data_IF_703573778721
#
_entry.id   IF_703573778721
#
_cell.length_a   1.000
_cell.length_b   1.000
_cell.length_c   1.000
_cell.angle_alpha   90.00
_cell.angle_beta   90.00
_cell.angle_gamma   90.00
#
_symmetry.space_group_name_H-M   'P 1'
#
loop_
_entity.id
_entity.type
_entity.pdbx_description
1 polymer ?
#
# COMPACT_ATOMS: atom_id res chain seq x y z
N UNK A 1 -21.46 13.96 -18.90
CA UNK A 1 -22.06 13.75 -18.54
C UNK A 1 -22.42 14.82 -17.38
N UNK A 2 -23.40 15.96 -17.46
CA UNK A 2 -23.57 16.81 -16.50
C UNK A 2 -24.21 16.33 -15.27
N UNK A 3 -23.71 16.11 -14.11
CA UNK A 3 -24.47 15.99 -12.78
C UNK A 3 -25.16 16.40 -11.88
N UNK A 4 -26.39 16.44 -12.04
CA UNK A 4 -27.48 17.44 -11.67
C UNK A 4 -27.78 17.11 -10.19
N UNK A 5 -27.34 17.86 -9.55
CA UNK A 5 -27.37 17.75 -7.95
C UNK A 5 -28.20 18.77 -7.72
N UNK A 6 -29.77 18.13 -6.94
CA UNK A 6 -30.96 18.99 -6.87
C UNK A 6 -30.99 19.41 -5.51
N UNK A 7 -30.08 18.96 -4.77
CA UNK A 7 -30.22 19.31 -3.40
C UNK A 7 -29.20 20.23 -2.69
N UNK A 8 -29.53 21.52 -2.26
CA UNK A 8 -28.78 22.67 -1.55
C UNK A 8 -27.77 22.51 -0.82
N UNK A 9 -27.74 21.47 -0.17
CA UNK A 9 -26.88 20.82 0.39
C UNK A 9 -25.77 20.43 -0.15
N UNK A 10 -25.80 19.34 -1.07
CA UNK A 10 -25.04 18.53 -1.73
C UNK A 10 -24.28 19.47 -2.54
N UNK A 11 -24.73 20.72 -2.61
CA UNK A 11 -24.20 21.80 -3.97
C UNK A 11 -23.31 22.88 -3.08
N UNK A 12 -23.65 22.99 -1.79
CA UNK A 12 -23.08 23.72 -1.00
C UNK A 12 -21.56 22.96 -0.86
N UNK A 13 -21.54 20.99 0.04
CA UNK A 13 -20.42 20.54 -0.23
C UNK A 13 -19.65 20.05 -1.37
N UNK A 14 -20.05 20.18 -2.90
CA UNK A 14 -19.65 20.37 -4.01
C UNK A 14 -18.82 21.24 -4.49
N UNK A 15 -19.22 22.98 -3.57
CA UNK A 15 -18.23 23.69 -3.73
C UNK A 15 -17.40 23.74 -2.84
N UNK A 16 -17.34 23.50 -1.33
CA UNK A 16 -16.21 23.09 -0.69
C UNK A 16 -15.38 22.00 -1.28
N UNK A 17 -15.68 20.97 -1.74
CA UNK A 17 -14.52 20.18 -2.65
C UNK A 17 -14.42 21.02 -4.07
N UNK A 18 -15.02 21.46 -4.56
CA UNK A 18 -14.27 22.42 -5.57
C UNK A 18 -13.03 23.15 -5.14
N UNK A 19 -13.37 23.86 -4.17
CA UNK A 19 -11.89 24.76 -3.52
C UNK A 19 -10.86 23.93 -2.87
N UNK A 20 -11.33 22.68 -2.40
CA UNK A 20 -10.13 21.97 -1.62
C UNK A 20 -9.43 20.90 -2.89
N UNK A 21 -10.55 20.31 -3.92
CA UNK A 21 -9.71 20.11 -4.83
C UNK A 21 -8.61 20.99 -6.16
N UNK A 22 -9.26 21.70 -5.80
CA UNK A 22 -9.24 23.19 -6.68
C UNK A 22 -9.23 22.44 -8.83
N UNK A 23 -10.59 21.69 -9.02
CA UNK A 23 -11.16 21.51 -9.77
C UNK A 23 -11.73 22.12 -10.77
N UNK A 24 -11.70 22.25 -12.20
CA UNK A 24 -12.58 23.16 -12.60
C UNK A 24 -13.95 23.21 -12.71
N UNK A 25 -14.69 22.12 -12.80
CA UNK A 25 -15.81 22.17 -12.33
C UNK A 25 -16.55 21.50 -11.20
N UNK A 26 -17.44 22.36 -10.38
CA UNK A 26 -17.95 20.95 -9.11
C UNK A 26 -18.47 19.55 -9.70
N UNK A 27 -18.84 19.13 -10.86
CA UNK A 27 -19.18 17.59 -11.13
C UNK A 27 -17.52 16.95 -11.17
N UNK A 28 -16.67 17.53 -11.90
CA UNK A 28 -14.75 17.29 -11.47
C UNK A 28 -14.39 16.77 -10.25
N UNK A 29 -15.09 18.03 -9.39
CA UNK A 29 -14.63 18.13 -7.81
C UNK A 29 -15.42 16.70 -7.05
N UNK A 30 -16.84 16.43 -7.37
CA UNK A 30 -17.88 15.31 -7.03
C UNK A 30 -17.11 13.88 -7.44
N UNK A 31 -16.29 14.32 -8.95
CA UNK A 31 -16.44 12.87 -9.25
C UNK A 31 -14.72 12.18 -8.53
N UNK A 32 -14.02 13.39 -8.72
CA UNK A 32 -12.95 13.21 -8.28
C UNK A 32 -12.74 12.93 -6.73
N UNK A 33 -13.75 13.72 -5.92
CA UNK A 33 -13.73 13.40 -4.32
C UNK A 33 -14.52 11.59 -4.13
N UNK A 34 -15.56 11.31 -5.33
CA UNK A 34 -16.06 10.10 -5.14
C UNK A 34 -15.29 8.80 -5.28
N UNK A 35 -14.14 9.58 -6.57
CA UNK A 35 -13.11 8.68 -6.71
C UNK A 35 -11.74 7.95 -5.73
N UNK A 36 -11.72 9.16 -4.74
CA UNK A 36 -10.86 9.07 -3.85
C UNK A 36 -11.81 7.89 -2.79
N UNK A 37 -12.85 8.33 -2.64
CA UNK A 37 -13.86 7.06 -1.69
C UNK A 37 -13.32 5.91 -2.13
N UNK A 38 -13.45 5.78 -3.28
CA UNK A 38 -13.83 4.26 -3.93
C UNK A 38 -12.25 4.00 -4.12
N UNK A 39 -11.54 4.50 -4.53
CA UNK A 39 -9.99 4.21 -4.66
C UNK A 39 -9.37 3.99 -3.96
N UNK A 40 -9.41 4.94 -2.43
CA UNK A 40 -9.15 4.62 -0.72
C UNK A 40 -9.37 3.33 -0.64
N UNK A 41 -8.85 2.50 -0.73
CA UNK A 41 -9.27 1.05 -0.42
C UNK A 41 -9.36 0.62 0.97
N UNK A 42 -10.90 0.29 1.14
CA UNK A 42 -11.57 0.43 2.34
C UNK A 42 -10.56 0.56 3.70
N UNK A 43 -11.41 0.74 4.64
CA UNK A 43 -10.35 0.99 5.90
C UNK A 43 -9.39 0.37 6.49
N UNK A 44 -9.66 -0.83 5.67
CA UNK A 44 -8.40 -2.25 5.68
C UNK A 44 -7.01 -1.61 4.98
N UNK A 45 -6.93 -0.87 4.06
CA UNK A 45 -5.65 -0.50 3.28
C UNK A 45 -4.38 0.77 3.94
N UNK A 46 -5.79 1.37 5.00
CA UNK A 46 -5.41 2.50 6.01
C UNK A 46 -4.96 1.51 7.16
N UNK A 47 -5.23 0.93 7.52
CA UNK A 47 -5.12 -0.16 8.68
C UNK A 47 -3.50 -0.68 8.37
N UNK A 48 -3.55 -1.12 6.98
CA UNK A 48 -2.05 -1.82 6.09
C UNK A 48 -1.30 -1.09 6.72
N UNK A 49 -1.29 0.16 6.18
CA UNK A 49 -0.20 1.03 6.36
C UNK A 49 0.05 1.69 8.03
N UNK A 50 -0.60 1.39 8.77
CA UNK A 50 -0.73 1.68 10.27
C UNK A 50 -0.15 -0.18 10.58
N UNK A 51 -0.26 -0.87 10.28
CA UNK A 51 -0.18 -2.20 10.22
C UNK A 51 1.84 -1.66 10.80
N UNK A 52 2.01 -2.32 12.23
CA UNK A 52 3.72 -2.93 12.45
C UNK A 52 4.17 -3.60 11.32
N UNK A 53 5.18 -3.08 10.70
CA UNK A 53 6.34 -4.13 9.52
C UNK A 53 6.49 -5.54 10.21
N UNK A 54 6.81 -6.18 11.56
CA UNK A 54 6.24 -7.19 11.50
C UNK A 54 5.01 -7.66 11.69
N UNK A 55 3.92 -7.34 11.49
CA UNK A 55 2.20 -8.00 10.88
C UNK A 55 2.52 -8.25 9.68
N UNK A 56 3.03 -7.44 8.82
CA UNK A 56 3.46 -7.38 7.42
C UNK A 56 3.80 -8.36 7.31
N UNK A 57 5.24 -8.63 7.89
CA UNK A 57 6.13 -10.04 7.47
C UNK A 57 4.97 -11.24 7.87
N UNK A 58 4.73 -11.13 9.05
CA UNK A 58 3.77 -12.18 9.66
C UNK A 58 2.68 -13.27 8.44
N UNK A 59 1.94 -11.81 7.83
CA UNK A 59 0.99 -12.32 6.94
C UNK A 59 1.57 -12.62 5.96
N UNK A 60 3.02 -12.25 5.21
CA UNK A 60 3.62 -12.56 4.04
C UNK A 60 3.73 -14.77 4.22
N UNK A 61 4.40 -14.31 5.60
CA UNK A 61 5.12 -15.75 6.28
C UNK A 61 4.05 -16.78 6.34
N UNK A 62 2.84 -16.34 5.88
CA UNK A 62 1.67 -16.98 6.30
C UNK A 62 0.77 -17.26 5.30
N UNK A 63 1.19 -16.20 4.20
CA UNK A 63 0.78 -16.81 3.04
C UNK A 63 1.59 -17.92 2.06
N UNK A 64 2.87 -17.82 2.32
CA UNK A 64 3.68 -18.96 1.30
C UNK A 64 4.19 -19.86 2.25
N UNK A 65 3.30 -19.90 3.44
CA UNK A 65 4.06 -21.49 4.75
C UNK A 65 5.09 -21.02 4.77
N UNK A 66 5.68 -19.78 5.13
CA UNK A 66 7.33 -20.03 6.01
C UNK A 66 6.91 -20.09 7.39
N UNK A 67 8.19 -20.60 7.56
CA UNK A 67 8.41 -20.90 9.29
C UNK A 67 8.24 -19.22 10.03
N UNK A 68 8.04 -19.79 11.23
CA UNK A 68 8.52 -18.89 12.41
C UNK A 68 9.97 -17.92 12.33
N UNK A 69 10.50 -16.98 12.25
CA UNK A 69 11.64 -16.14 12.17
C UNK A 69 12.40 -16.93 13.14
N UNK A 70 12.30 -16.91 14.58
CA UNK A 70 12.43 -17.45 15.36
C UNK A 70 13.22 -18.71 15.41
N UNK A 71 12.54 -19.61 14.15
CA UNK A 71 12.31 -20.81 14.55
C UNK A 71 14.02 -21.34 12.97
N UNK A 72 14.12 -20.37 12.43
CA UNK A 72 15.32 -20.24 11.18
C UNK A 72 16.43 -20.23 11.88
N UNK A 73 17.59 -21.46 11.47
CA UNK A 73 18.76 -21.34 11.51
C UNK A 73 19.37 -19.70 11.18
N UNK A 74 20.65 -19.49 11.55
CA UNK A 74 21.18 -18.56 11.11
C UNK A 74 21.92 -18.93 10.27
N UNK A 75 21.66 -17.95 9.25
CA UNK A 75 22.32 -17.53 7.90
C UNK A 75 23.38 -17.40 7.48
N UNK A 76 24.46 -18.36 7.18
CA UNK A 76 25.82 -17.99 7.18
C UNK A 76 26.24 -17.46 6.28
N UNK A 77 25.61 -16.13 5.51
CA UNK A 77 25.80 -15.15 4.20
C UNK A 77 27.29 -15.08 4.01
N UNK A 78 28.68 -15.62 4.40
CA UNK A 78 29.55 -15.73 4.04
C UNK A 78 30.18 -17.16 3.37
N UNK A 79 29.80 -17.90 4.35
CA UNK A 79 30.07 -19.59 3.23
C UNK A 79 28.88 -19.65 2.50
N UNK A 80 27.95 -19.26 2.53
CA UNK A 80 26.94 -19.07 0.85
C UNK A 80 27.19 -18.04 0.13
N UNK A 81 28.20 -17.36 0.38
CA UNK A 81 28.72 -16.42 -0.89
C UNK A 81 29.99 -17.06 -1.14
N UNK A 82 31.37 -17.32 -0.31
CA UNK A 82 31.93 -18.22 -0.84
C UNK A 82 32.54 -19.58 -1.65
N UNK A 83 31.16 -20.35 -1.06
CA UNK A 83 30.48 -21.89 -2.03
C UNK A 83 29.68 -21.30 -3.41
N UNK A 84 28.93 -19.80 -3.45
CA UNK A 84 28.57 -19.45 -4.68
C UNK A 84 29.86 -19.03 -5.94
N UNK A 85 31.09 -18.27 -5.25
CA UNK A 85 32.09 -17.37 -6.22
C UNK A 85 33.66 -18.88 -5.60
N UNK A 86 33.14 -19.98 -5.06
CA UNK A 86 34.35 -20.77 -5.27
C UNK A 86 35.93 -20.36 -5.11
N UNK A 87 36.22 -19.76 -3.77
CA UNK A 87 37.38 -19.71 -3.43
C UNK A 87 37.94 -21.11 -2.33
N UNK A 88 38.12 -22.35 -3.40
CA UNK A 88 38.51 -23.03 -2.60
C UNK A 88 39.79 -23.59 -3.47
N UNK A 89 40.50 -22.54 -4.53
CA UNK A 89 41.64 -22.94 -5.23
C UNK A 89 42.21 -21.50 -5.94
N UNK A 90 42.49 -20.37 -4.92
CA UNK A 90 43.63 -19.55 -5.53
C UNK A 90 45.05 -19.51 -5.33
N UNK A 91 44.98 -20.69 -4.21
CA UNK A 91 46.34 -20.98 -3.89
C UNK A 91 47.09 -22.63 -5.00
N UNK A 92 47.34 -22.66 -6.07
CA UNK A 92 48.02 -23.67 -6.30
C UNK A 92 49.36 -23.11 -7.63
#
# INVERSE_FOLDING_TARGET
MPLYVRDERVNQLAQQAQKILKAPTKTDAIRQALERVVETPSETAVREKKASLEERIERLRAKYDMPPYESLEHFDEKAFLDEMWGDNDVHR
#
